data_IF_792456871653
#
_entry.id   IF_792456871653
#
_cell.length_a   1.000
_cell.length_b   1.000
_cell.length_c   1.000
_cell.angle_alpha   90.00
_cell.angle_beta   90.00
_cell.angle_gamma   90.00
#
_symmetry.space_group_name_H-M   'P 1'
#
loop_
_entity.id
_entity.type
_entity.pdbx_description
1 polymer ?
#
# COMPACT_ATOMS: atom_id res chain seq x y z
N UNK A 1 5.48 9.85 9.60
CA UNK A 1 6.73 10.35 9.06
C UNK A 1 5.72 11.29 7.74
N UNK A 2 6.10 12.59 7.24
CA UNK A 2 5.71 13.28 5.71
C UNK A 2 6.85 13.76 4.90
N UNK A 3 6.22 13.83 3.67
CA UNK A 3 7.20 13.56 2.51
C UNK A 3 7.31 12.93 1.20
N UNK A 4 8.90 12.91 0.56
CA UNK A 4 9.09 12.46 -0.09
C UNK A 4 9.92 10.81 0.66
N UNK A 5 9.80 10.07 0.08
CA UNK A 5 10.40 8.89 0.42
C UNK A 5 12.16 9.17 -0.07
N UNK A 6 13.15 8.30 0.36
CA UNK A 6 14.59 8.55 -0.22
C UNK A 6 14.96 7.02 -0.37
N UNK A 7 15.85 7.04 -1.82
CA UNK A 7 16.60 6.15 -2.63
C UNK A 7 18.00 6.27 -2.59
N UNK A 8 18.55 5.47 -1.83
CA UNK A 8 20.37 5.73 -1.87
C UNK A 8 20.78 4.77 -2.54
N UNK A 9 21.85 4.93 -3.35
CA UNK A 9 22.74 4.05 -3.82
C UNK A 9 23.85 3.72 -3.30
N UNK A 10 24.28 2.35 -2.64
CA UNK A 10 25.94 2.06 -2.13
C UNK A 10 26.88 2.16 -3.35
N UNK A 11 27.75 3.23 -3.09
CA UNK A 11 28.85 3.46 -3.90
C UNK A 11 29.87 3.19 -3.78
N UNK A 12 30.08 1.71 -3.87
CA UNK A 12 31.05 0.76 -4.00
C UNK A 12 31.80 0.52 -2.65
N UNK A 13 30.71 0.74 -1.35
CA UNK A 13 30.86 0.37 -0.01
C UNK A 13 31.38 1.89 0.65
N UNK A 14 31.41 3.10 0.28
CA UNK A 14 32.25 4.39 0.44
C UNK A 14 31.84 5.21 0.84
N UNK A 15 30.42 5.23 0.22
CA UNK A 15 29.45 6.28 0.13
C UNK A 15 27.79 5.90 -0.46
N UNK A 16 26.98 6.79 0.13
CA UNK A 16 25.44 6.15 -0.28
C UNK A 16 25.14 7.68 -1.24
N UNK A 17 24.37 7.66 -2.22
CA UNK A 17 24.37 8.69 -3.10
C UNK A 17 22.62 8.75 -3.10
N UNK A 18 21.90 9.55 -3.20
CA UNK A 18 21.03 9.99 -3.04
C UNK A 18 20.03 9.60 -4.82
N UNK A 19 19.76 8.30 -5.32
CA UNK A 19 19.11 8.96 -6.78
C UNK A 19 17.48 8.45 -7.08
N UNK A 20 16.49 9.20 -6.12
CA UNK A 20 15.03 8.90 -5.71
C UNK A 20 14.78 9.40 -7.09
N UNK A 21 14.75 10.52 -7.50
CA UNK A 21 14.36 11.37 -8.40
C UNK A 21 14.87 10.63 -10.30
N UNK A 22 15.96 9.56 -10.04
CA UNK A 22 16.44 9.15 -11.16
C UNK A 22 15.41 7.85 -11.52
N UNK A 23 15.43 7.12 -10.31
CA UNK A 23 14.34 5.76 -10.33
C UNK A 23 13.12 5.81 -9.93
N UNK A 24 12.35 6.53 -8.88
CA UNK A 24 11.34 6.96 -8.14
C UNK A 24 10.84 7.98 -8.58
N UNK A 25 10.61 8.52 -9.65
CA UNK A 25 9.81 10.41 -9.88
C UNK A 25 9.07 10.68 -8.46
N UNK A 26 7.82 9.94 -8.77
CA UNK A 26 6.92 9.59 -7.59
C UNK A 26 7.12 8.51 -6.58
N UNK A 27 6.65 9.03 -5.47
CA UNK A 27 6.93 8.44 -4.30
C UNK A 27 5.49 8.41 -3.30
N UNK A 28 5.23 7.43 -2.14
CA UNK A 28 4.37 7.44 -1.35
C UNK A 28 4.21 8.60 -0.46
N UNK A 29 3.75 9.26 -0.01
CA UNK A 29 3.86 10.58 1.07
C UNK A 29 4.20 9.99 2.38
N UNK A 30 2.81 8.99 2.75
CA UNK A 30 3.14 8.34 4.38
C UNK A 30 3.42 6.89 4.30
N UNK A 31 3.89 7.23 3.78
CA UNK A 31 5.06 5.45 3.76
C UNK A 31 4.88 4.71 5.16
N UNK A 32 4.91 3.77 5.02
CA UNK A 32 4.62 2.84 6.75
C UNK A 32 5.61 1.94 6.28
N UNK A 33 5.44 0.62 4.92
CA UNK A 33 5.90 -0.39 5.00
C UNK A 33 6.40 -0.46 3.76
N UNK A 34 7.71 -1.25 3.92
CA UNK A 34 8.53 -1.72 2.40
C UNK A 34 8.59 -3.17 2.84
N UNK A 35 8.60 -3.88 1.11
CA UNK A 35 8.97 -4.92 0.82
C UNK A 35 10.08 -4.87 -0.47
N UNK A 36 10.53 -5.94 -0.57
CA UNK A 36 11.54 -6.23 -1.94
C UNK A 36 11.05 -8.10 -2.18
N UNK A 37 10.80 -8.55 -3.26
CA UNK A 37 10.28 -9.60 -3.51
C UNK A 37 10.31 -9.30 -5.30
N UNK A 38 10.45 -10.73 -5.90
CA UNK A 38 10.20 -10.82 -7.08
C UNK A 38 8.87 -11.57 -7.31
N UNK A 39 8.27 -10.78 -7.82
CA UNK A 39 6.46 -10.77 -7.92
C UNK A 39 5.67 -11.70 -8.81
N UNK A 40 6.31 -11.67 -9.92
CA UNK A 40 6.18 -11.94 -10.83
C UNK A 40 7.32 -13.06 -11.30
N UNK A 41 8.12 -13.88 -10.61
CA UNK A 41 9.29 -14.63 -10.68
C UNK A 41 10.07 -14.89 -11.63
N UNK A 42 10.39 -13.25 -12.36
CA UNK A 42 11.11 -13.03 -13.68
C UNK A 42 12.82 -13.22 -13.48
N UNK A 43 13.00 -12.83 -11.97
CA UNK A 43 14.32 -12.59 -11.33
C UNK A 43 14.66 -11.03 -11.02
N UNK A 44 14.31 -10.56 -11.60
CA UNK A 44 13.91 -9.12 -11.13
C UNK A 44 13.49 -8.37 -9.52
N UNK A 45 13.87 -8.33 -8.79
CA UNK A 45 13.55 -7.54 -7.25
C UNK A 45 12.65 -6.34 -7.45
N UNK A 46 11.22 -6.27 -7.72
CA UNK A 46 9.90 -5.34 -7.18
C UNK A 46 9.92 -5.01 -5.62
N UNK A 47 9.61 -3.78 -5.38
CA UNK A 47 9.56 -2.66 -4.30
C UNK A 47 8.54 -2.57 -4.11
N UNK A 48 7.74 -2.82 -3.10
CA UNK A 48 5.76 -2.76 -2.58
C UNK A 48 6.09 -1.71 -1.11
N UNK A 49 5.76 -0.27 -1.45
CA UNK A 49 5.78 0.49 -0.49
C UNK A 49 4.41 0.83 0.14
N UNK A 50 3.84 0.69 1.36
CA UNK A 50 2.06 0.81 1.66
C UNK A 50 1.95 2.16 2.37
N UNK A 51 1.34 3.11 2.03
CA UNK A 51 0.93 3.98 2.48
C UNK A 51 -0.16 4.90 3.13
N UNK A 52 -0.61 5.54 4.49
CA UNK A 52 -1.45 5.10 5.34
C UNK A 52 -2.37 6.33 4.44
N UNK A 53 -1.73 7.01 3.55
CA UNK A 53 -2.88 8.66 3.02
C UNK A 53 -4.00 7.24 1.73
N UNK A 54 -5.19 6.94 2.50
CA UNK A 54 -6.20 7.03 1.87
C UNK A 54 -7.26 7.96 2.24
N UNK A 55 -7.93 7.87 1.21
CA UNK A 55 -9.05 9.12 1.51
C UNK A 55 -9.97 9.17 2.86
N UNK A 56 -9.13 9.65 3.81
CA UNK A 56 -9.37 9.74 5.29
C UNK A 56 -11.13 10.94 5.50
N UNK A 57 -10.89 11.75 4.83
CA UNK A 57 -11.76 12.95 4.85
C UNK A 57 -12.59 12.84 3.77
N UNK A 58 -13.12 11.63 2.98
CA UNK A 58 -14.08 11.39 2.24
C UNK A 58 -14.95 10.13 2.54
N UNK A 59 -16.32 10.29 2.40
CA UNK A 59 -16.56 8.88 2.18
C UNK A 59 -16.52 7.83 1.15
N UNK A 60 -15.65 7.24 0.68
CA UNK A 60 -15.39 6.49 -0.11
C UNK A 60 -16.61 5.37 -0.52
N UNK A 61 -16.94 5.23 -1.73
CA UNK A 61 -17.96 3.70 -2.07
C UNK A 61 -16.71 2.93 -2.29
N UNK A 62 -17.29 1.56 -1.76
CA UNK A 62 -16.59 0.12 -2.14
C UNK A 62 -15.80 -0.06 -3.39
N UNK A 63 -16.09 0.79 -4.18
CA UNK A 63 -15.36 -0.01 -5.51
C UNK A 63 -14.15 1.83 -5.47
N UNK A 64 -13.96 2.86 -4.86
CA UNK A 64 -12.24 3.18 -4.32
C UNK A 64 -11.59 2.56 -3.10
N UNK A 65 -12.12 2.06 -2.34
CA UNK A 65 -11.45 2.04 -1.40
C UNK A 65 -9.82 1.07 -1.44
N UNK A 66 -9.70 0.31 -2.54
CA UNK A 66 -8.87 -0.36 -3.03
C UNK A 66 -8.05 0.63 -4.26
N UNK A 67 -8.27 1.75 -4.48
CA UNK A 67 -7.48 2.81 -5.44
C UNK A 67 -6.72 3.88 -4.68
N UNK A 68 -5.78 4.44 -5.18
CA UNK A 68 -4.95 5.23 -4.80
C UNK A 68 -6.14 6.82 -4.41
N UNK A 69 -5.69 7.45 -3.59
CA UNK A 69 -6.42 8.54 -3.10
C UNK A 69 -6.45 9.60 -3.72
N UNK A 70 -7.62 10.19 -4.28
CA UNK A 70 -7.81 11.47 -4.84
C UNK A 70 -7.17 13.06 -3.98
N UNK A 71 -6.40 12.13 -2.82
CA UNK A 71 -6.56 13.60 -2.34
C UNK A 71 -5.80 14.58 -2.90
N UNK A 72 -5.77 16.41 -3.04
CA UNK A 72 -5.27 17.21 -3.17
C UNK A 72 -4.79 18.33 -2.25
N UNK A 73 -4.10 18.22 -2.19
CA UNK A 73 -3.46 19.10 -0.83
C UNK A 73 -3.10 20.26 -1.54
N UNK A 74 -3.06 21.90 -1.26
CA UNK A 74 -2.32 23.24 -1.36
C UNK A 74 -0.59 22.22 -1.70
N UNK A 75 -0.48 23.07 -3.07
CA UNK A 75 1.26 23.07 -3.01
C UNK A 75 1.81 23.53 -1.76
N UNK A 76 1.60 24.24 -1.52
CA UNK A 76 2.74 24.88 0.27
C UNK A 76 2.53 24.20 0.91
N UNK A 77 1.55 23.04 1.38
CA UNK A 77 1.85 22.27 2.22
C UNK A 77 2.58 21.32 1.68
N UNK A 78 2.28 21.03 0.79
CA UNK A 78 3.43 19.78 -0.16
C UNK A 78 4.76 20.02 -0.38
N UNK A 79 5.72 19.80 0.68
CA UNK A 79 7.38 20.04 0.43
C UNK A 79 7.85 18.83 -1.04
N UNK A 80 6.80 18.70 -1.59
CA UNK A 80 7.23 17.40 -2.31
C UNK A 80 6.90 18.04 -4.05
N UNK A 81 6.90 19.32 -3.85
CA UNK A 81 5.79 19.81 -5.12
C UNK A 81 5.51 19.24 -5.80
N UNK A 82 4.00 18.30 -5.61
CA UNK A 82 3.14 17.10 -6.10
C UNK A 82 3.93 16.24 -6.90
N UNK A 83 5.39 15.27 -6.38
CA UNK A 83 5.58 14.64 -6.67
C UNK A 83 5.46 13.41 -5.96
N UNK A 84 3.86 13.49 -5.11
CA UNK A 84 3.92 12.36 -3.97
C UNK A 84 2.45 11.29 -4.70
N UNK A 85 2.45 10.06 -4.13
CA UNK A 85 1.32 9.08 -4.65
C UNK A 85 0.96 9.37 -2.97
N UNK A 86 -0.63 9.50 -3.01
CA UNK A 86 -1.75 9.05 -1.83
C UNK A 86 -2.07 7.77 -2.36
N UNK A 87 -1.36 7.10 -1.60
CA UNK A 87 -1.64 5.49 -1.63
C UNK A 87 -0.66 4.92 -1.46
N UNK A 88 -0.78 3.22 -1.67
CA UNK A 88 0.58 2.24 -2.12
C UNK A 88 0.95 2.56 -3.34
N UNK A 89 2.46 2.06 -3.71
CA UNK A 89 3.25 1.92 -4.53
C UNK A 89 3.50 0.64 -5.04
N UNK A 90 3.29 0.14 -5.57
CA UNK A 90 4.36 -1.32 -6.09
C UNK A 90 5.46 -0.91 -7.41
N UNK A 91 6.39 -0.70 -7.19
CA UNK A 91 7.19 -0.62 -8.17
C UNK A 91 7.64 -2.00 -8.81
N UNK A 92 6.99 -2.37 -10.28
CA UNK A 92 7.28 -3.56 -10.54
C UNK A 92 8.56 -2.69 -11.48
N UNK A 93 9.45 -4.02 -11.81
CA UNK A 93 11.29 -3.71 -12.16
C UNK A 93 11.50 -4.62 -13.78
N UNK A 94 10.71 -4.11 -14.28
CA UNK A 94 10.54 -5.01 -15.65
C UNK A 94 12.01 -5.23 -16.29
N UNK A 95 13.24 -4.53 -16.10
CA UNK A 95 14.18 -4.74 -15.97
C UNK A 95 15.92 -4.14 -15.47
N UNK A 96 16.13 -5.00 -15.08
CA UNK A 96 17.61 -4.00 -14.51
C UNK A 96 17.50 -2.68 -13.92
N UNK A 97 16.80 -2.17 -13.01
CA UNK A 97 16.33 -1.23 -12.34
C UNK A 97 15.33 0.03 -12.83
N UNK A 98 14.83 -0.47 -13.93
CA UNK A 98 13.89 0.06 -14.36
C UNK A 98 12.35 -0.06 -13.71
N UNK A 99 11.97 0.95 -12.71
CA UNK A 99 10.74 0.58 -12.10
C UNK A 99 9.70 1.30 -12.66
N UNK A 100 8.49 1.05 -12.92
CA UNK A 100 7.00 1.21 -13.12
C UNK A 100 6.06 0.81 -11.94
N UNK A 101 5.37 2.18 -11.50
CA UNK A 101 4.10 2.52 -10.47
C UNK A 101 2.99 0.98 -11.61
N UNK A 102 2.45 0.24 -10.40
CA UNK A 102 1.31 -0.18 -11.61
C UNK A 102 0.64 -0.93 -9.93
N UNK A 103 0.52 0.02 -8.90
CA UNK A 103 -0.50 -0.74 -7.99
C UNK A 103 -1.93 -0.77 -8.08
N UNK A 104 -2.53 0.34 -8.95
CA UNK A 104 -3.80 0.20 -9.24
C UNK A 104 -4.02 -1.05 -10.17
N UNK A 105 -2.81 -1.05 -10.87
CA UNK A 105 -3.36 -1.93 -12.34
C UNK A 105 -3.42 -3.46 -11.24
N UNK A 106 -2.54 -3.67 -10.40
CA UNK A 106 -2.27 -5.33 -9.93
C UNK A 106 -2.77 -5.66 -8.70
N UNK A 107 -4.09 -4.86 -8.38
CA UNK A 107 -4.64 -4.61 -6.80
C UNK A 107 -3.68 -4.97 -5.73
N UNK A 108 -2.45 -3.98 -5.75
CA UNK A 108 -1.78 -3.52 -4.55
C UNK A 108 -2.41 -2.15 -3.77
N UNK A 109 -3.56 -1.79 -3.96
CA UNK A 109 -3.68 -0.97 -3.14
C UNK A 109 -5.05 -1.50 -1.75
N UNK A 110 -4.80 -0.88 -0.61
CA UNK A 110 -5.61 -1.54 0.47
C UNK A 110 -5.96 -0.15 1.60
N UNK A 111 -6.53 -0.22 2.22
CA UNK A 111 -7.39 0.78 3.08
C UNK A 111 -6.31 1.07 4.38
N UNK A 112 -5.67 2.17 4.66
CA UNK A 112 -4.65 2.21 5.93
C UNK A 112 -3.97 1.18 6.07
N UNK A 113 -3.21 1.01 5.69
CA UNK A 113 -1.97 -0.02 5.50
C UNK A 113 -1.02 0.49 6.60
N UNK A 114 -0.24 -0.65 7.57
CA UNK A 114 0.78 -0.44 8.47
C UNK A 114 1.68 -1.35 8.52
N UNK A 115 1.22 -2.53 8.31
CA UNK A 115 2.47 -3.39 8.60
C UNK A 115 2.44 -4.41 6.79
N UNK A 116 3.54 -4.95 6.16
CA UNK A 116 3.63 -5.82 4.85
C UNK A 116 4.38 -6.51 5.64
N UNK A 117 3.72 -8.11 5.63
CA UNK A 117 4.51 -9.18 5.05
C UNK A 117 4.61 -9.56 3.85
N UNK A 118 5.02 -10.66 3.30
CA UNK A 118 5.37 -11.19 1.51
C UNK A 118 5.88 -12.70 2.32
N UNK A 119 5.19 -13.86 1.38
CA UNK A 119 5.71 -15.05 1.55
C UNK A 119 4.21 -16.17 0.50
N UNK A 120 5.12 -17.03 0.29
CA UNK A 120 3.94 -17.91 -0.42
C UNK A 120 2.78 -18.57 1.06
N UNK A 121 1.87 -17.83 0.78
CA UNK A 121 0.98 -18.37 1.77
C UNK A 121 0.04 -19.65 1.31
N UNK A 122 -0.25 -19.75 0.13
CA UNK A 122 -0.63 -20.94 -0.66
C UNK A 122 -0.06 -22.24 -1.49
N UNK A 123 1.08 -21.96 -1.12
CA UNK A 123 2.39 -22.91 -1.29
C UNK A 123 2.38 -23.26 -3.19
N UNK A 124 1.89 -21.95 -4.09
CA UNK A 124 2.13 -22.04 -5.25
C UNK A 124 3.03 -21.48 -6.19
N UNK A 125 3.83 -21.05 -5.16
CA UNK A 125 5.71 -20.81 -5.74
C UNK A 125 5.54 -19.10 -6.24
N UNK A 126 4.80 -18.44 -5.88
CA UNK A 126 4.77 -17.30 -5.62
C UNK A 126 4.42 -16.03 -4.97
N UNK A 127 4.80 -15.02 -4.40
CA UNK A 127 4.50 -15.17 -2.76
C UNK A 127 3.64 -13.44 -3.00
N UNK A 128 2.65 -13.82 -1.81
CA UNK A 128 1.62 -13.27 -1.52
C UNK A 128 1.99 -12.67 -0.41
N UNK A 129 0.72 -11.60 -0.26
CA UNK A 129 1.11 -10.32 0.91
C UNK A 129 0.14 -10.58 1.70
N UNK A 130 0.62 -10.26 3.16
CA UNK A 130 -0.40 -9.69 4.24
C UNK A 130 -0.40 -8.48 4.29
N UNK A 131 -1.33 -7.25 4.65
CA UNK A 131 -1.45 -6.40 4.83
C UNK A 131 -1.90 -5.91 6.43
N UNK A 132 -1.32 -5.86 7.45
CA UNK A 132 -2.07 -5.69 8.70
C UNK A 132 -2.75 -3.82 8.54
N UNK A 133 -3.59 -3.98 8.60
CA UNK A 133 -4.43 -1.92 8.49
C UNK A 133 -4.53 -1.74 10.06
N UNK A 134 -5.00 -0.73 10.28
CA UNK A 134 -5.31 0.08 11.33
C UNK A 134 -6.65 1.15 11.29
N UNK A 135 -6.31 1.66 12.48
CA UNK A 135 -7.87 2.49 12.49
C UNK A 135 -7.07 3.94 12.03
N UNK A 136 -7.71 4.53 11.26
CA UNK A 136 -7.83 6.06 11.17
C UNK A 136 -8.62 6.87 11.33
N UNK A 137 -8.51 8.68 11.35
CA UNK A 137 -9.78 9.35 12.10
C UNK A 137 -10.82 9.17 10.96
N UNK A 138 -12.46 9.37 11.37
CA UNK A 138 -12.76 9.10 12.87
C UNK A 138 -13.04 8.18 13.31
N UNK A 139 -11.84 7.07 13.69
CA UNK A 139 -11.69 6.31 14.36
C UNK A 139 -12.86 4.68 13.60
N UNK A 140 -12.73 4.46 12.57
CA UNK A 140 -12.19 3.62 11.28
C UNK A 140 -11.42 2.28 11.36
N UNK A 141 -12.21 1.25 12.01
CA UNK A 141 -11.04 0.12 11.93
C UNK A 141 -10.83 -0.02 10.03
N UNK A 142 -9.69 -0.52 9.50
CA UNK A 142 -9.65 -0.79 8.41
C UNK A 142 -9.42 -2.81 8.79
N UNK A 143 -10.09 -3.59 7.41
CA UNK A 143 -9.57 -4.72 7.64
C UNK A 143 -8.25 -4.73 7.40
N UNK A 144 -7.37 -5.94 7.87
CA UNK A 144 -6.70 -6.70 7.32
C UNK A 144 -6.48 -6.98 5.89
N UNK A 145 -5.43 -7.30 4.84
CA UNK A 145 -6.10 -7.64 3.64
C UNK A 145 -4.35 -8.96 3.61
N UNK A 146 -5.60 -9.85 2.99
CA UNK A 146 -4.57 -11.04 2.16
C UNK A 146 -4.89 -10.79 0.72
N UNK A 147 -3.76 -10.80 0.43
CA UNK A 147 -3.52 -10.50 -1.64
C UNK A 147 -2.66 -11.84 -2.12
N UNK A 148 -3.55 -12.49 -2.47
CA UNK A 148 -3.20 -13.85 -3.29
C UNK A 148 -2.23 -13.32 -4.67
N UNK A 149 -1.33 -13.89 -4.68
CA UNK A 149 -0.62 -13.99 -6.30
C UNK A 149 -0.91 -14.54 -6.96
N UNK A 150 -1.91 -13.96 -8.21
CA UNK A 150 -2.78 -14.77 -9.39
C UNK A 150 -0.84 -14.74 -10.15
N UNK A 151 -0.22 -15.46 -10.10
CA UNK A 151 0.84 -16.02 -11.19
C UNK A 151 1.48 -14.59 -11.76
N UNK A 152 2.33 -14.04 -11.04
CA UNK A 152 2.67 -12.37 -11.50
C UNK A 152 1.86 -11.66 -12.15
N UNK A 153 0.31 -11.48 -12.04
CA UNK A 153 -0.11 -10.94 -13.01
C UNK A 153 -0.94 -9.71 -12.15
N UNK A 154 -1.87 -10.18 -11.43
CA UNK A 154 -2.37 -9.58 -10.62
C UNK A 154 -2.37 -9.98 -9.13
N UNK A 155 -2.99 -9.10 -8.22
CA UNK A 155 -3.06 -9.05 -6.42
C UNK A 155 -4.79 -10.03 -6.94
N UNK A 156 -5.25 -10.88 -5.72
CA UNK A 156 -6.26 -11.19 -5.75
C UNK A 156 -6.63 -10.99 -4.09
N UNK A 157 -7.82 -10.21 -3.26
CA UNK A 157 -8.41 -9.56 -2.02
C UNK A 157 -9.15 -11.44 -1.80
N UNK A 158 -8.31 -11.60 -0.74
CA UNK A 158 -8.66 -12.92 0.16
C UNK A 158 -8.76 -12.87 1.05
N UNK A 159 -8.85 -11.98 2.09
CA UNK A 159 -9.01 -11.65 3.66
C UNK A 159 -10.75 -12.49 3.99
N UNK A 160 -11.28 -12.07 3.15
CA UNK A 160 -13.00 -12.73 3.54
C UNK A 160 -13.00 -14.31 3.36
N UNK A 161 -12.56 -14.60 2.45
CA UNK A 161 -12.98 -16.28 2.16
C UNK A 161 -11.51 -16.94 2.52
N UNK A 162 -10.63 -16.31 3.08
CA UNK A 162 -10.00 -17.38 4.15
C UNK A 162 -10.13 -17.17 5.30
N UNK A 163 -11.41 -16.22 5.59
CA UNK A 163 -11.71 -16.15 7.02
C UNK A 163 -10.63 -15.40 7.82
N UNK A 164 -9.61 -14.66 7.80
CA UNK A 164 -8.74 -13.89 8.44
C UNK A 164 -9.26 -12.77 8.93
N UNK A 165 -10.80 -12.41 7.94
CA UNK A 165 -11.35 -10.73 8.49
C UNK A 165 -13.17 -10.93 8.61
N UNK A 166 -13.56 -11.23 9.87
CA UNK A 166 -14.52 -11.54 10.44
C UNK A 166 -15.93 -11.08 9.43
N UNK A 167 -15.63 -10.23 8.77
CA UNK A 167 -17.09 -9.49 7.86
C UNK A 167 -17.44 -10.54 6.98
N UNK A 168 -18.62 -10.71 6.85
CA UNK A 168 -19.49 -11.21 5.83
C UNK A 168 -19.77 -10.96 4.73
N UNK A 169 -19.77 -9.81 4.10
CA UNK A 169 -20.51 -9.06 3.62
C UNK A 169 -19.20 -8.75 2.61
N UNK A 170 -18.02 -8.43 2.83
CA UNK A 170 -16.90 -7.93 2.29
C UNK A 170 -16.65 -6.33 2.32
N UNK A 171 -17.65 -5.76 2.89
CA UNK A 171 -17.93 -4.41 2.91
C UNK A 171 -16.05 -3.79 3.63
N UNK A 172 -15.81 -3.20 2.94
CA UNK A 172 -14.22 -2.55 3.68
C UNK A 172 -14.36 -1.01 4.16
N UNK A 173 -15.34 -0.14 3.86
CA UNK A 173 -15.98 1.11 3.96
C UNK A 173 -16.57 0.81 4.98
N UNK A 174 -17.64 0.02 5.58
CA UNK A 174 -18.21 -0.04 6.67
C UNK A 174 -17.51 -0.89 8.13
N UNK A 175 -17.21 0.40 8.71
CA UNK A 175 -16.51 -0.70 10.26
C UNK A 175 -17.38 -1.48 10.75
N UNK A 176 -16.96 -2.82 11.25
CA UNK A 176 -17.46 -4.08 12.08
C UNK A 176 -18.32 -3.32 13.58
N UNK A 177 -17.14 -1.45 13.87
CA UNK A 177 -17.84 -1.08 14.95
C UNK A 177 -17.06 0.17 14.25
N UNK A 178 -17.87 1.27 15.09
CA UNK A 178 -17.27 2.10 15.27
C UNK A 178 -17.33 3.03 17.02
N UNK A 179 -16.05 3.50 17.47
CA UNK A 179 -16.18 4.64 18.47
C UNK A 179 -16.23 5.70 18.19
N UNK A 180 -17.46 5.88 18.93
CA UNK A 180 -17.99 7.54 18.69
C UNK A 180 -16.87 8.43 19.70
N UNK A 181 -16.46 9.53 19.49
CA UNK A 181 -15.47 10.45 20.02
C UNK A 181 -16.34 10.96 21.28
N UNK A 182 -17.57 11.16 21.61
CA UNK A 182 -18.05 11.48 22.81
C UNK A 182 -18.34 10.27 24.07
N UNK A 183 -17.70 9.14 23.63
CA UNK A 183 -17.18 8.41 25.12
C UNK A 183 -18.55 7.03 24.84
N UNK A 184 -19.42 7.05 23.82
CA UNK A 184 -20.25 6.19 23.09
C UNK A 184 -19.37 5.28 22.35
N UNK A 185 -19.34 3.97 22.71
CA UNK A 185 -18.94 3.01 22.34
C UNK A 185 -20.78 2.42 21.47
N UNK A 186 -20.92 2.30 20.23
CA UNK A 186 -21.70 1.29 19.92
C UNK A 186 -21.45 0.16 19.35
N UNK A 187 -21.34 -0.87 20.52
CA UNK A 187 -20.98 -2.31 19.38
C UNK A 187 -22.14 -2.33 18.11
#
# INVERSE_FOLDING_TARGET
>A
MQGNDKYYVNVGGKYFEERTQAVFPLTPWGSMGVKVFDFDNDGNMDLYVTDMHSDMSEDIGPEREKLKARMQFPEDLLLTKGKSIWGNAFYHNKSAGKFKEVSDQIGAENYWPWGISVGDLNADGFDDVFIAASMNYPFRYAVNSVLLNDKGKAFLDSEFILGVEPRSDGRLAEPWFELLYNGADKD
#
